data_IF_351473580959
#
_entry.id   IF_351473580959
#
_cell.length_a   1.000
_cell.length_b   1.000
_cell.length_c   1.000
_cell.angle_alpha   90.00
_cell.angle_beta   90.00
_cell.angle_gamma   90.00
#
_symmetry.space_group_name_H-M   'P 1'
#
loop_
_entity.id
_entity.type
_entity.pdbx_description
1 polymer ?
#
# COMPACT_ATOMS: atom_id res chain seq x y z
N UNK A 1 -20.29 -2.15 11.93
CA UNK A 1 -19.45 -0.45 11.78
C UNK A 1 -18.44 -1.10 10.59
N UNK A 2 -18.52 -0.19 9.79
CA UNK A 2 -17.51 -0.18 8.56
C UNK A 2 -16.40 0.26 8.96
N UNK A 3 -15.01 -0.52 8.83
CA UNK A 3 -13.71 -0.35 9.51
C UNK A 3 -12.70 -0.07 8.31
N UNK A 4 -12.30 1.07 7.54
CA UNK A 4 -11.54 1.38 6.88
C UNK A 4 -10.08 0.98 7.07
N UNK A 5 -9.25 0.87 6.37
CA UNK A 5 -7.59 0.70 6.50
C UNK A 5 -7.21 1.60 4.87
N UNK A 6 -6.48 2.74 5.23
CA UNK A 6 -5.43 3.19 4.73
C UNK A 6 -3.80 2.95 4.89
N UNK A 7 -3.57 2.69 3.83
CA UNK A 7 -1.96 2.19 3.33
C UNK A 7 -1.21 2.74 2.39
N UNK A 8 -0.09 4.14 3.56
CA UNK A 8 0.40 5.01 2.62
C UNK A 8 1.62 4.11 1.90
N UNK A 9 1.88 4.57 0.81
CA UNK A 9 3.08 4.41 0.36
C UNK A 9 3.64 5.23 -0.67
N UNK A 10 4.59 6.19 0.34
CA UNK A 10 5.22 7.31 0.40
C UNK A 10 6.43 7.91 -1.16
N UNK A 11 6.76 6.69 -1.92
CA UNK A 11 7.73 6.86 -2.61
C UNK A 11 7.29 7.22 -4.10
N UNK A 12 8.06 7.95 -4.80
CA UNK A 12 7.91 8.67 -5.84
C UNK A 12 9.27 8.59 -6.68
N UNK A 13 9.02 8.79 -8.19
CA UNK A 13 10.15 8.94 -9.53
C UNK A 13 10.78 10.30 -9.21
N UNK A 14 9.26 11.05 -9.22
CA UNK A 14 9.65 12.48 -9.06
C UNK A 14 8.63 12.87 -8.39
N UNK A 15 8.26 14.18 -7.69
CA UNK A 15 7.31 14.93 -7.16
C UNK A 15 7.05 15.86 -8.39
N UNK A 16 5.51 15.37 -8.17
CA UNK A 16 4.25 16.39 -9.37
C UNK A 16 4.54 17.68 -8.40
N UNK A 17 4.16 18.87 -9.02
CA UNK A 17 4.18 20.32 -8.58
C UNK A 17 2.36 20.29 -7.89
N UNK A 18 1.92 19.73 -8.24
CA UNK A 18 0.40 19.65 -7.87
C UNK A 18 0.16 18.59 -6.75
N UNK A 19 0.95 17.59 -6.27
CA UNK A 19 1.12 16.81 -5.69
C UNK A 19 0.78 17.25 -4.02
N UNK A 20 0.04 16.48 -3.45
CA UNK A 20 0.04 17.16 -1.30
C UNK A 20 0.02 16.02 -1.12
N UNK A 21 0.45 14.74 -1.28
CA UNK A 21 0.66 13.55 -0.85
C UNK A 21 2.27 13.79 -0.20
N UNK A 22 2.84 13.50 1.03
CA UNK A 22 3.60 12.78 1.89
C UNK A 22 4.84 12.48 1.04
N UNK A 23 5.49 12.59 0.29
CA UNK A 23 6.38 11.56 -0.84
C UNK A 23 7.62 11.66 -0.43
N UNK A 24 8.36 10.84 -1.00
CA UNK A 24 10.23 10.83 -0.93
C UNK A 24 10.43 10.37 -2.35
N UNK A 25 11.45 11.11 -2.99
CA UNK A 25 11.95 10.71 -4.27
C UNK A 25 13.47 10.42 -4.65
N UNK A 26 13.85 10.25 -3.13
CA UNK A 26 15.41 10.24 -2.57
C UNK A 26 15.48 8.95 -1.94
N UNK A 27 14.39 8.07 -1.38
CA UNK A 27 14.17 6.98 -0.15
C UNK A 27 13.83 5.63 -0.86
N UNK A 28 13.72 5.49 -2.29
CA UNK A 28 13.43 4.14 -2.97
C UNK A 28 14.10 3.00 -2.21
N UNK A 29 15.43 3.15 -1.60
CA UNK A 29 16.37 2.23 -1.77
C UNK A 29 15.47 1.17 -0.16
N UNK A 30 14.63 2.31 0.69
CA UNK A 30 13.88 1.99 1.76
C UNK A 30 12.53 0.94 1.69
N UNK A 31 11.98 1.11 0.21
CA UNK A 31 10.80 0.04 -0.02
C UNK A 31 10.66 -0.77 0.94
N UNK A 32 11.25 -2.24 0.44
CA UNK A 32 10.99 -3.58 1.06
C UNK A 32 11.61 -3.36 2.95
N UNK A 33 12.13 -2.57 3.07
CA UNK A 33 12.52 -2.16 4.82
C UNK A 33 10.84 -1.10 5.38
N UNK A 34 10.20 -0.61 4.52
CA UNK A 34 9.37 0.01 4.35
C UNK A 34 8.49 -0.75 4.76
N UNK A 35 7.96 -1.43 3.58
CA UNK A 35 7.05 -2.71 3.54
C UNK A 35 6.73 -4.09 4.55
N UNK A 36 8.28 -4.02 5.20
CA UNK A 36 7.81 -5.12 5.70
C UNK A 36 7.77 -4.52 7.19
N UNK A 37 7.71 -3.25 7.39
CA UNK A 37 7.72 -2.72 8.79
C UNK A 37 6.39 -2.23 8.64
N UNK A 38 5.17 -1.60 7.68
CA UNK A 38 4.02 -1.86 7.66
C UNK A 38 3.80 -2.98 7.63
N UNK A 39 3.39 -4.20 7.56
CA UNK A 39 3.44 -5.93 7.43
C UNK A 39 3.70 -5.61 8.94
N UNK A 40 4.47 -5.55 9.49
CA UNK A 40 4.48 -5.43 10.94
C UNK A 40 3.47 -5.27 12.25
N UNK A 41 3.04 -3.94 11.49
CA UNK A 41 2.67 -3.20 12.58
C UNK A 41 1.06 -3.54 12.41
N UNK A 42 0.67 -4.03 11.04
CA UNK A 42 -0.23 -4.10 10.96
C UNK A 42 -0.64 -5.69 11.84
N UNK A 43 0.14 -6.50 11.85
CA UNK A 43 0.29 -7.80 12.49
C UNK A 43 -0.14 -7.78 13.65
N UNK A 44 0.66 -6.56 14.17
CA UNK A 44 0.73 -6.41 15.98
C UNK A 44 -1.08 -5.77 15.85
N UNK A 45 -1.42 -4.93 15.07
CA UNK A 45 -2.21 -4.01 15.60
C UNK A 45 -3.92 -5.21 15.28
N UNK A 46 -3.76 -6.70 14.41
CA UNK A 46 -4.64 -6.99 13.65
C UNK A 46 -5.22 -7.77 15.15
N UNK A 47 -4.76 -8.31 16.27
CA UNK A 47 -5.21 -8.82 17.34
C UNK A 47 -6.08 -8.03 18.11
N UNK A 48 -6.44 -6.70 18.11
CA UNK A 48 -7.34 -6.18 18.93
C UNK A 48 -8.26 -5.28 17.64
N UNK A 49 -8.11 -5.26 16.69
CA UNK A 49 -9.25 -4.28 15.18
C UNK A 49 -9.47 -5.09 14.90
N UNK A 50 -11.48 -4.63 14.63
CA UNK A 50 -12.38 -5.18 13.47
C UNK A 50 -11.63 -5.13 12.35
N UNK A 51 -12.47 -6.68 12.11
CA UNK A 51 -12.68 -6.79 10.87
C UNK A 51 -12.42 -5.64 9.84
N UNK A 52 -11.52 -5.55 8.80
CA UNK A 52 -11.40 -4.61 7.80
C UNK A 52 -12.56 -4.47 6.40
N UNK A 53 -13.14 -3.68 6.34
CA UNK A 53 -14.45 -3.75 5.35
C UNK A 53 -14.00 -3.15 4.00
N UNK A 54 -12.88 -2.26 3.76
CA UNK A 54 -12.01 -1.37 2.83
C UNK A 54 -10.54 -1.19 3.30
N UNK A 55 -9.91 -1.04 2.48
CA UNK A 55 -8.21 -0.98 1.81
C UNK A 55 -8.24 -0.12 0.73
N UNK A 56 -7.38 0.75 1.13
CA UNK A 56 -6.85 1.80 0.01
C UNK A 56 -5.37 2.00 0.18
N UNK A 57 -5.25 1.64 -0.49
CA UNK A 57 -3.78 2.18 -1.22
C UNK A 57 -2.95 3.07 -1.42
N UNK A 58 -2.53 4.07 -1.23
CA UNK A 58 -2.20 5.23 -2.21
C UNK A 58 -1.12 6.31 -1.69
N UNK A 59 -0.86 7.36 -1.93
CA UNK A 59 0.18 8.28 -1.60
C UNK A 59 1.13 8.95 -2.35
N UNK A 60 2.48 7.96 -2.18
CA UNK A 60 3.42 8.24 -3.50
C UNK A 60 2.52 6.94 -5.05
N UNK A 61 3.86 6.36 -5.05
CA UNK A 61 3.54 5.53 -6.34
C UNK A 61 3.89 4.28 -5.70
N UNK A 62 2.03 3.53 -5.56
CA UNK A 62 2.55 1.91 -5.07
C UNK A 62 2.96 1.24 -6.08
N UNK A 63 2.50 1.47 -7.31
CA UNK A 63 3.31 0.42 -8.67
C UNK A 63 4.50 0.51 -8.55
N UNK A 64 5.35 1.67 -7.66
CA UNK A 64 6.57 2.23 -7.82
C UNK A 64 7.28 0.51 -6.74
N UNK A 65 6.82 0.08 -6.10
CA UNK A 65 7.41 -1.24 -5.11
C UNK A 65 7.21 -2.69 -5.59
N UNK A 66 8.06 -3.09 -5.09
CA UNK A 66 7.49 -4.71 -5.26
C UNK A 66 6.37 -5.02 -4.63
N UNK A 67 5.82 -6.07 -6.08
CA UNK A 67 3.85 -6.06 -6.10
C UNK A 67 3.82 -7.53 -4.84
N UNK A 68 4.85 -8.39 -5.58
CA UNK A 68 4.63 -9.68 -4.03
C UNK A 68 4.91 -8.77 -2.80
N UNK A 69 6.09 -7.76 -2.28
CA UNK A 69 6.54 -7.65 -0.81
C UNK A 69 4.81 -6.39 -0.86
N UNK A 70 4.34 -5.63 -1.54
CA UNK A 70 3.29 -5.61 -1.06
C UNK A 70 1.93 -6.33 -1.23
N UNK A 71 1.59 -7.01 -1.83
CA UNK A 71 0.20 -8.56 -1.29
C UNK A 71 0.72 -8.72 -0.19
N UNK A 72 1.68 -9.51 0.35
CA UNK A 72 2.47 -9.66 1.43
C UNK A 72 1.85 -9.08 2.74
N UNK A 73 2.25 -7.65 2.62
CA UNK A 73 1.45 -6.40 3.51
C UNK A 73 -0.04 -6.50 3.44
N UNK A 74 -0.76 -6.51 2.57
CA UNK A 74 -1.71 -6.69 2.13
C UNK A 74 -2.84 -8.16 2.86
N UNK A 75 -1.61 -9.23 2.68
CA UNK A 75 -2.24 -10.52 3.58
C UNK A 75 -2.67 -10.10 4.68
N UNK A 76 -1.40 -9.74 5.44
CA UNK A 76 -1.74 -9.50 7.01
C UNK A 76 -2.69 -8.89 7.30
N UNK A 77 -3.32 -8.12 6.25
CA UNK A 77 -5.01 -7.25 7.04
C UNK A 77 -6.09 -8.29 7.46
N UNK A 78 -6.75 -8.53 8.72
CA UNK A 78 -8.04 -9.37 8.91
C UNK A 78 -9.45 -8.60 7.98
N UNK A 79 -9.19 -9.31 7.04
CA UNK A 79 -10.04 -8.50 6.07
C UNK A 79 -11.81 -9.29 6.26
N UNK A 80 -12.88 -8.62 5.89
CA UNK A 80 -14.09 -9.02 6.19
C UNK A 80 -14.62 -9.26 5.37
N UNK A 81 -15.47 -10.98 4.93
CA UNK A 81 -15.83 -11.31 3.91
C UNK A 81 -16.23 -10.41 3.11
N UNK A 82 -15.84 -9.99 1.40
CA UNK A 82 -15.96 -8.99 0.55
C UNK A 82 -15.72 -8.18 1.15
N UNK A 83 -14.70 -7.80 1.43
CA UNK A 83 -13.84 -6.33 1.50
C UNK A 83 -13.15 -5.97 0.20
N UNK A 84 -13.23 -4.48 0.00
CA UNK A 84 -13.24 -4.00 -1.25
C UNK A 84 -11.48 -3.82 -0.90
N UNK A 85 -10.78 -3.85 -1.89
CA UNK A 85 -9.16 -3.68 -1.99
C UNK A 85 -8.79 -2.92 -3.16
N UNK A 86 -8.10 -1.74 -3.03
CA UNK A 86 -7.93 -0.54 -4.15
C UNK A 86 -6.90 -0.22 -3.63
N UNK A 87 -6.02 0.13 -5.15
CA UNK A 87 -5.06 0.59 -5.31
C UNK A 87 -4.30 1.16 -6.31
N UNK A 88 -4.01 2.35 -5.82
CA UNK A 88 -3.31 3.50 -6.94
C UNK A 88 -2.14 2.96 -7.70
N UNK A 89 -2.78 3.19 -9.36
CA UNK A 89 -1.39 3.27 -10.31
C UNK A 89 -0.83 4.35 -10.99
N UNK A 90 0.07 4.87 -10.97
CA UNK A 90 0.87 5.48 -11.96
C UNK A 90 0.69 4.68 -13.23
N UNK A 91 -0.06 5.22 -14.41
CA UNK A 91 0.08 4.48 -15.89
C UNK A 91 1.32 4.34 -16.34
N UNK A 92 2.59 5.26 -16.24
CA UNK A 92 4.01 5.03 -16.77
C UNK A 92 4.40 3.81 -16.48
N UNK A 93 4.33 3.20 -14.79
CA UNK A 93 4.87 2.14 -14.19
C UNK A 93 4.08 0.84 -14.18
N UNK A 94 2.68 0.65 -14.60
CA UNK A 94 1.62 -0.31 -14.79
C UNK A 94 2.09 -1.18 -15.89
N UNK A 95 2.48 -2.42 -15.51
CA UNK A 95 2.49 -3.33 -16.87
C UNK A 95 1.63 -4.74 -16.04
N UNK A 96 1.26 -5.37 -17.23
CA UNK A 96 0.55 -6.68 -17.16
C UNK A 96 0.82 -7.28 -16.11
N UNK A 97 2.14 -7.80 -16.09
CA UNK A 97 2.37 -8.26 -14.84
C UNK A 97 1.98 -8.13 -13.54
N UNK A 98 2.47 -6.93 -13.25
CA UNK A 98 1.54 -5.90 -11.85
C UNK A 98 -0.12 -6.16 -11.39
N UNK A 99 -0.61 -5.99 -12.80
CA UNK A 99 -1.76 -5.86 -12.97
C UNK A 99 -2.63 -7.20 -12.20
N UNK A 100 -1.56 -7.96 -12.86
CA UNK A 100 -2.01 -9.42 -12.24
C UNK A 100 -2.14 -10.45 -11.22
N UNK A 101 -1.00 -9.77 -10.45
CA UNK A 101 -0.43 -9.85 -8.98
C UNK A 101 -1.52 -9.63 -7.97
#
# INVERSE_FOLDING_TARGET
>A
MSFGLYLHVPFCRHRCDYCAFATWTDRLALADRYLAACRTQIEREAAGAPPVTSVFVGGGTPTLVDAGALCDVLAAIPLAPGAEVTVECNPDDLDEAKART
#
